data_IF_830439880073
#
_entry.id   IF_830439880073
#
_cell.length_a   1.000
_cell.length_b   1.000
_cell.length_c   1.000
_cell.angle_alpha   90.00
_cell.angle_beta   90.00
_cell.angle_gamma   90.00
#
_symmetry.space_group_name_H-M   'P 1'
#
loop_
_entity.id
_entity.type
_entity.pdbx_description
1 polymer ?
#
# COMPACT_ATOMS: atom_id res chain seq x y z
N UNK A 1 -2.88 29.23 1.49
CA UNK A 1 -2.09 30.73 1.46
C UNK A 1 -0.85 30.34 2.40
N UNK A 2 0.10 30.67 2.10
CA UNK A 2 1.52 30.88 2.90
C UNK A 2 1.76 31.90 3.51
N UNK A 3 1.14 32.36 4.61
CA UNK A 3 1.25 33.35 5.11
C UNK A 3 2.25 34.27 5.27
N UNK A 4 3.50 33.90 4.92
CA UNK A 4 4.83 34.99 4.53
C UNK A 4 5.15 35.28 2.92
N UNK A 5 4.20 35.06 2.06
CA UNK A 5 4.48 34.93 0.49
C UNK A 5 4.38 36.42 0.06
N UNK A 6 3.41 37.25 1.33
CA UNK A 6 4.12 38.38 0.92
C UNK A 6 5.39 38.98 0.92
N UNK A 7 6.50 38.50 2.00
CA UNK A 7 7.69 39.00 2.21
C UNK A 7 8.62 39.02 0.77
N UNK A 8 9.12 40.48 1.05
CA UNK A 8 9.72 40.73 -0.22
C UNK A 8 10.72 40.36 -0.26
N UNK A 9 10.85 39.41 -1.84
CA UNK A 9 12.31 38.46 -2.15
C UNK A 9 11.99 37.19 -1.20
N UNK A 10 10.90 36.70 -0.91
CA UNK A 10 10.44 35.24 -0.63
C UNK A 10 10.21 34.55 -1.65
N UNK A 11 9.86 34.80 -2.75
CA UNK A 11 9.90 34.44 -4.35
C UNK A 11 11.30 33.98 -4.60
N UNK A 12 12.30 34.44 -4.21
CA UNK A 12 13.76 34.57 -4.89
C UNK A 12 14.29 33.23 -4.17
N UNK A 13 14.11 32.82 -2.86
CA UNK A 13 14.46 31.88 -1.68
C UNK A 13 14.23 30.63 -2.32
N UNK A 14 15.21 29.79 -1.91
CA UNK A 14 14.67 28.10 -1.66
C UNK A 14 13.92 27.75 -0.55
N UNK A 15 12.83 27.35 -0.85
CA UNK A 15 12.10 27.04 0.14
C UNK A 15 11.85 25.46 0.44
N UNK A 16 11.78 24.65 1.89
CA UNK A 16 11.77 23.61 1.74
C UNK A 16 10.25 23.50 3.12
N UNK A 17 9.49 22.58 3.32
CA UNK A 17 9.19 22.06 4.34
C UNK A 17 10.38 21.36 5.25
N UNK A 18 10.60 22.02 6.46
CA UNK A 18 11.10 20.85 7.41
C UNK A 18 10.84 18.69 7.56
N UNK A 19 9.40 19.54 8.24
CA UNK A 19 8.63 18.05 8.50
C UNK A 19 7.39 18.30 8.02
N UNK A 20 6.39 17.45 7.99
CA UNK A 20 4.97 17.53 7.25
C UNK A 20 4.45 15.86 8.00
N UNK A 21 3.25 16.20 8.09
CA UNK A 21 2.46 15.05 8.47
C UNK A 21 1.15 15.16 8.31
N UNK A 22 0.61 14.25 7.51
CA UNK A 22 -1.40 14.72 8.01
C UNK A 22 -1.69 13.82 8.75
N UNK A 23 -2.20 14.48 9.77
CA UNK A 23 -2.66 13.75 10.72
C UNK A 23 -3.84 12.86 10.88
N UNK A 24 -4.20 11.84 10.09
CA UNK A 24 -5.33 11.46 9.16
C UNK A 24 -4.50 9.82 9.47
N UNK A 25 -4.32 9.33 10.20
CA UNK A 25 -3.47 8.29 10.91
C UNK A 25 -4.10 6.86 10.40
N UNK A 26 -6.18 6.99 9.87
CA UNK A 26 -6.59 6.25 9.23
C UNK A 26 -6.98 6.02 7.78
N UNK A 27 -6.55 7.28 7.06
CA UNK A 27 -6.76 7.58 5.59
C UNK A 27 -5.28 7.19 4.55
N UNK A 28 -5.61 7.20 4.04
CA UNK A 28 -5.01 7.16 2.46
C UNK A 28 -4.33 8.13 1.48
N UNK A 29 -5.38 9.23 2.03
CA UNK A 29 -5.59 9.72 0.53
C UNK A 29 -5.02 11.91 0.87
N UNK A 30 -4.33 12.30 2.17
CA UNK A 30 -3.68 13.46 2.19
C UNK A 30 -2.44 13.28 1.82
N UNK A 31 -1.63 12.33 1.40
CA UNK A 31 -0.40 12.71 1.32
C UNK A 31 0.30 13.39 -0.41
N UNK A 32 -0.72 12.72 -0.99
CA UNK A 32 -0.54 13.57 -2.22
C UNK A 32 -0.92 15.41 -2.90
N UNK A 33 -1.71 14.83 -2.05
CA UNK A 33 -2.62 16.33 -1.87
C UNK A 33 -2.01 17.94 -1.16
N UNK A 34 -1.01 16.92 0.25
CA UNK A 34 -0.33 17.97 0.81
C UNK A 34 0.85 18.50 -0.42
N UNK A 35 1.44 17.47 -0.93
CA UNK A 35 2.85 17.42 -1.67
C UNK A 35 2.27 18.28 -2.74
N UNK A 36 1.05 18.45 -3.38
CA UNK A 36 0.59 19.07 -4.74
C UNK A 36 0.83 20.38 -4.03
N UNK A 37 0.11 21.03 -3.13
CA UNK A 37 -0.02 21.97 -2.34
C UNK A 37 1.07 22.65 -2.20
N UNK A 38 2.29 21.90 -1.30
CA UNK A 38 3.55 22.46 -1.13
C UNK A 38 4.63 23.03 -2.73
N UNK A 39 4.35 21.77 -3.52
CA UNK A 39 4.60 22.21 -4.95
C UNK A 39 3.96 23.47 -5.56
N UNK A 40 2.71 23.74 -5.25
CA UNK A 40 2.18 24.92 -6.09
C UNK A 40 2.22 26.13 -4.93
N UNK A 41 2.52 26.25 -3.80
CA UNK A 41 3.44 26.89 -3.45
C UNK A 41 5.02 27.29 -3.51
N UNK A 42 5.32 26.96 -3.91
CA UNK A 42 6.49 26.94 -4.83
C UNK A 42 7.90 26.36 -3.83
N UNK A 43 7.50 24.93 -3.17
CA UNK A 43 8.70 24.48 -2.72
C UNK A 43 8.95 23.51 -3.35
N UNK A 44 10.58 23.53 -2.85
CA UNK A 44 11.49 22.30 -3.60
C UNK A 44 11.67 21.08 -2.96
N UNK A 45 11.82 21.37 -1.41
CA UNK A 45 11.88 20.36 -0.72
C UNK A 45 10.84 19.89 -0.31
N UNK A 46 10.76 18.47 0.42
CA UNK A 46 9.40 18.51 1.46
C UNK A 46 9.49 17.24 1.99
N UNK A 47 10.51 17.25 3.25
CA UNK A 47 10.29 15.85 3.99
C UNK A 47 8.91 15.81 5.19
N UNK A 48 9.01 14.77 4.78
CA UNK A 48 7.79 13.59 5.88
C UNK A 48 8.36 13.57 6.87
N UNK A 49 7.48 13.81 7.98
CA UNK A 49 7.86 13.51 9.60
C UNK A 49 6.79 12.29 10.35
N UNK A 50 7.41 11.85 10.76
CA UNK A 50 8.30 10.26 10.73
C UNK A 50 8.05 9.21 9.84
N UNK A 51 8.96 8.80 9.68
CA UNK A 51 8.37 6.88 9.33
C UNK A 51 8.64 6.13 10.50
N UNK A 52 7.79 5.31 11.07
CA UNK A 52 8.06 4.51 12.59
C UNK A 52 8.93 3.23 12.25
N UNK A 53 10.06 3.22 13.56
CA UNK A 53 10.66 1.96 13.22
C UNK A 53 10.27 0.36 13.46
N UNK A 54 10.42 -0.19 12.49
CA UNK A 54 9.82 -1.55 12.56
C UNK A 54 9.52 -2.42 13.20
N UNK A 55 10.59 -2.28 14.35
CA UNK A 55 10.25 -3.08 15.87
C UNK A 55 9.18 -2.75 16.45
N UNK A 56 8.59 -1.05 16.41
CA UNK A 56 7.91 -0.49 17.35
C UNK A 56 6.91 -0.08 17.04
N UNK A 57 6.85 0.02 15.70
CA UNK A 57 5.88 0.29 14.68
C UNK A 57 4.35 -0.22 15.06
N UNK A 58 4.75 -1.47 15.72
CA UNK A 58 3.41 -2.25 15.98
C UNK A 58 2.21 -1.52 16.82
N UNK A 59 3.16 -0.38 17.61
CA UNK A 59 2.56 0.34 18.90
C UNK A 59 2.12 1.58 18.80
N UNK A 60 2.77 2.41 17.57
CA UNK A 60 2.24 3.64 17.38
C UNK A 60 2.80 4.34 18.25
N UNK A 61 3.85 4.63 18.94
CA UNK A 61 4.80 5.06 20.19
C UNK A 61 5.41 6.16 19.54
N UNK A 62 6.34 6.69 18.53
CA UNK A 62 6.96 7.70 17.98
C UNK A 62 5.82 8.84 17.65
N UNK A 63 4.54 9.23 17.35
CA UNK A 63 4.15 10.06 17.80
C UNK A 63 2.10 9.66 16.51
N UNK A 64 1.00 9.59 17.96
CA UNK A 64 -0.22 9.24 17.74
C UNK A 64 -0.46 9.31 16.05
N UNK A 65 -0.15 11.06 15.94
CA UNK A 65 -0.81 11.51 14.58
C UNK A 65 0.07 10.99 13.15
N UNK A 66 1.39 10.71 13.98
CA UNK A 66 2.16 10.70 12.40
C UNK A 66 2.26 8.82 11.73
N UNK A 67 1.75 8.00 12.79
CA UNK A 67 1.76 6.57 12.18
C UNK A 67 1.92 6.03 10.85
N UNK A 68 3.22 5.88 10.50
CA UNK A 68 3.50 5.36 9.09
C UNK A 68 4.74 4.76 8.78
N UNK A 69 4.37 3.39 8.31
CA UNK A 69 5.19 2.36 8.32
C UNK A 69 4.46 1.21 7.19
N UNK A 70 5.45 0.60 6.28
CA UNK A 70 5.07 -0.10 5.20
C UNK A 70 3.92 -1.07 5.70
N UNK A 71 5.09 -2.00 6.69
CA UNK A 71 4.13 -2.81 7.05
C UNK A 71 2.85 -3.06 7.77
N UNK A 72 3.19 -1.83 9.15
CA UNK A 72 2.01 -1.90 9.80
C UNK A 72 0.92 -0.73 9.25
N UNK A 73 1.23 0.27 8.16
CA UNK A 73 0.23 1.14 7.57
C UNK A 73 0.38 0.74 5.79
N UNK A 74 0.30 -0.13 5.33
CA UNK A 74 -0.06 -0.04 4.16
C UNK A 74 -0.40 1.38 2.90
N UNK A 75 -1.75 0.95 3.28
CA UNK A 75 -2.19 1.98 2.66
C UNK A 75 -1.44 3.49 2.81
N UNK A 76 -1.60 4.01 3.82
CA UNK A 76 -0.62 5.04 4.39
C UNK A 76 0.75 5.40 3.42
N UNK A 77 1.73 4.17 3.68
CA UNK A 77 2.75 3.68 3.11
C UNK A 77 2.80 3.83 1.09
N UNK A 78 1.87 3.09 0.79
CA UNK A 78 1.48 3.57 -1.01
C UNK A 78 1.17 5.24 -1.55
N UNK A 79 0.31 5.87 -0.07
CA UNK A 79 0.27 7.44 -0.36
C UNK A 79 0.87 8.24 -0.42
N UNK A 80 2.26 8.16 0.18
CA UNK A 80 3.26 8.38 0.48
C UNK A 80 4.04 8.14 -0.70
N UNK A 81 4.50 7.10 -1.99
CA UNK A 81 4.77 6.67 -2.55
C UNK A 81 3.87 7.54 -3.51
N UNK A 82 3.41 7.60 -3.46
CA UNK A 82 2.26 8.57 -4.97
C UNK A 82 2.63 10.00 -4.15
N UNK A 83 2.99 10.50 -3.56
CA UNK A 83 3.11 11.89 -2.96
C UNK A 83 4.82 11.76 -3.53
N UNK A 84 5.88 10.86 -3.00
CA UNK A 84 6.84 11.37 -3.65
C UNK A 84 7.01 11.52 -5.27
N UNK A 85 5.83 10.93 -6.11
CA UNK A 85 6.37 10.86 -7.55
C UNK A 85 5.67 12.27 -7.80
N UNK A 86 4.22 12.59 -7.01
CA UNK A 86 4.10 14.51 -7.08
C UNK A 86 4.61 15.19 -7.13
N UNK A 87 5.92 14.88 -5.73
CA UNK A 87 6.73 16.19 -5.63
C UNK A 87 7.91 16.37 -6.47
N UNK A 88 8.26 15.07 -7.36
CA UNK A 88 9.22 14.97 -8.19
C UNK A 88 8.87 15.42 -10.28
N UNK A 89 7.27 14.93 -10.08
CA UNK A 89 6.70 15.42 -11.70
C UNK A 89 6.09 16.36 -11.61
N UNK A 90 5.93 17.24 -10.00
CA UNK A 90 4.82 18.46 -10.61
C UNK A 90 5.58 19.63 -10.73
N UNK A 91 6.08 20.94 -11.71
CA UNK A 91 6.51 21.72 -11.63
C UNK A 91 6.48 22.92 -10.26
N UNK A 92 7.36 23.35 -9.66
CA UNK A 92 7.39 24.02 -9.09
C UNK A 92 6.38 25.72 -9.11
N UNK A 93 5.41 25.76 -8.12
CA UNK A 93 4.66 26.97 -9.00
C UNK A 93 3.18 26.13 -9.86
N UNK A 94 2.68 24.57 -10.05
CA UNK A 94 2.10 24.48 -10.93
C UNK A 94 0.77 24.34 -9.98
N UNK A 95 -0.42 25.35 -10.88
CA UNK A 95 -1.25 25.48 -10.62
C UNK A 95 -2.47 24.01 -10.99
N UNK A 96 -3.11 23.37 -9.78
CA UNK A 96 -4.63 22.49 -10.44
C UNK A 96 -5.36 22.53 -9.84
N UNK A 97 -6.34 24.28 -10.04
CA UNK A 97 -7.46 24.97 -9.13
C UNK A 97 -7.46 24.34 -7.49
N UNK A 98 -8.55 24.77 -6.96
CA UNK A 98 -8.81 24.55 -5.42
C UNK A 98 -9.52 23.54 -5.52
N UNK A 99 -8.47 22.86 -4.13
CA UNK A 99 -8.41 20.97 -3.31
C UNK A 99 -10.08 21.74 -2.54
N UNK A 100 -10.83 20.96 -2.17
CA UNK A 100 -10.90 19.37 -2.91
C UNK A 100 -11.97 19.11 -4.42
N UNK A 101 -12.48 20.58 -4.62
CA UNK A 101 -13.05 20.63 -5.95
C UNK A 101 -12.65 19.56 -7.22
N UNK A 102 -10.90 19.84 -7.23
CA UNK A 102 -10.71 19.57 -7.90
C UNK A 102 -9.53 18.17 -7.49
N UNK A 103 -9.63 17.24 -7.07
CA UNK A 103 -9.09 15.61 -6.89
C UNK A 103 -8.27 15.01 -7.91
N UNK A 104 -8.10 15.30 -9.47
CA UNK A 104 -7.46 15.11 -10.47
C UNK A 104 -6.45 16.42 -10.42
N UNK A 105 -5.16 15.48 -10.98
CA UNK A 105 -4.10 16.33 -11.04
C UNK A 105 -3.25 15.60 -11.95
N UNK A 106 -2.80 16.39 -13.35
CA UNK A 106 -1.86 15.09 -14.04
C UNK A 106 -2.37 13.90 -14.18
N UNK A 107 -1.65 13.06 -13.62
CA UNK A 107 -1.68 11.29 -13.70
C UNK A 107 -1.98 10.99 -12.01
N UNK A 108 -2.71 11.72 -11.26
CA UNK A 108 -2.48 11.82 -10.05
C UNK A 108 -4.45 11.77 -9.82
N UNK A 109 -5.09 10.85 -9.00
CA UNK A 109 -6.57 11.02 -8.43
C UNK A 109 -6.93 10.42 -7.00
N UNK A 110 -7.43 11.54 -6.48
CA UNK A 110 -7.78 10.98 -4.77
C UNK A 110 -9.14 11.47 -4.55
N UNK A 111 -9.58 10.73 -4.06
CA UNK A 111 -10.98 10.43 -3.25
C UNK A 111 -11.18 10.09 -1.50
N UNK A 112 -11.68 11.00 -1.31
CA UNK A 112 -12.00 10.97 -0.02
C UNK A 112 -12.66 9.56 0.46
N UNK A 113 -14.30 9.77 -0.38
CA UNK A 113 -15.01 8.51 -0.11
C UNK A 113 -14.23 7.25 -0.54
N UNK A 114 -13.43 7.02 -1.03
CA UNK A 114 -12.66 5.65 -1.52
C UNK A 114 -11.75 5.62 -0.63
N UNK A 115 -11.75 6.42 0.19
CA UNK A 115 -9.86 6.38 0.76
C UNK A 115 -8.96 6.32 -0.11
N UNK A 116 -8.92 6.76 -1.24
CA UNK A 116 -8.25 6.61 -2.14
C UNK A 116 -7.00 7.57 -3.07
N UNK A 117 -5.93 7.00 -3.01
CA UNK A 117 -4.69 8.19 -3.63
C UNK A 117 -4.19 6.96 -4.65
N UNK A 118 -4.38 7.74 -5.60
CA UNK A 118 -3.79 6.55 -7.29
C UNK A 118 -3.06 7.40 -8.11
N UNK A 119 -2.33 6.40 -8.75
CA UNK A 119 -1.21 7.39 -9.78
C UNK A 119 -1.32 6.53 -10.62
N UNK A 120 -1.79 6.73 -12.04
CA UNK A 120 -1.96 6.27 -13.60
C UNK A 120 -1.16 6.75 -14.60
N UNK A 121 -0.08 6.49 -14.44
CA UNK A 121 0.67 6.65 -15.64
C UNK A 121 0.78 5.19 -16.66
N UNK A 122 1.57 6.35 -18.04
CA UNK A 122 2.04 4.50 -18.86
C UNK A 122 2.65 3.36 -18.39
N UNK A 123 3.46 4.33 -17.64
CA UNK A 123 4.67 2.96 -16.80
C UNK A 123 4.62 2.76 -15.41
N UNK A 124 3.40 3.48 -14.71
CA UNK A 124 3.17 3.22 -13.47
C UNK A 124 1.37 3.03 -13.13
N UNK A 125 1.50 2.17 -12.22
CA UNK A 125 0.23 1.96 -11.90
C UNK A 125 -0.08 1.98 -9.93
N UNK A 126 -0.14 3.21 -9.28
CA UNK A 126 -0.34 2.67 -7.72
C UNK A 126 -1.50 3.02 -7.29
N UNK A 127 -1.88 2.33 -6.37
CA UNK A 127 -2.96 2.77 -5.58
C UNK A 127 -3.27 2.38 -4.13
N UNK A 128 -3.65 3.32 -3.41
CA UNK A 128 -3.69 3.02 -1.92
C UNK A 128 -4.89 2.14 -1.03
N UNK A 129 -5.57 1.81 -1.99
CA UNK A 129 -6.24 1.04 -1.70
C UNK A 129 -7.47 0.44 -2.85
N UNK A 130 -8.29 -0.03 -2.61
CA UNK A 130 -8.99 -0.54 -3.93
C UNK A 130 -9.59 0.45 -5.34
N UNK A 131 -9.34 0.28 -6.24
CA UNK A 131 -10.06 1.04 -7.06
C UNK A 131 -10.64 0.30 -8.33
N UNK A 132 -11.09 1.11 -9.22
CA UNK A 132 -11.87 0.65 -10.43
C UNK A 132 -11.57 0.94 -11.65
N UNK A 133 -10.47 2.23 -11.59
CA UNK A 133 -9.73 2.89 -12.66
C UNK A 133 -8.44 1.21 -13.52
N UNK A 134 -9.13 1.49 -14.90
CA UNK A 134 -7.65 0.48 -15.89
C UNK A 134 -6.39 1.82 -16.13
N UNK A 135 -5.58 0.51 -15.63
CA UNK A 135 -3.98 1.84 -16.45
C UNK A 135 -4.05 1.71 -17.59
N UNK A 136 -3.89 3.31 -17.76
CA UNK A 136 -3.93 3.95 -19.11
C UNK A 136 -3.01 3.09 -20.47
N UNK A 137 -2.35 2.54 -19.79
CA UNK A 137 -1.35 1.59 -20.94
C UNK A 137 -1.05 0.26 -20.53
N UNK A 138 -1.57 -0.95 -20.45
CA UNK A 138 -1.00 -1.52 -19.32
C UNK A 138 -0.09 -2.53 -20.04
N UNK A 139 0.06 -2.24 -21.47
CA UNK A 139 1.30 -3.06 -22.05
C UNK A 139 2.88 -2.13 -22.01
N UNK A 140 2.74 -1.10 -21.26
CA UNK A 140 3.64 -0.10 -21.07
C UNK A 140 4.32 -0.46 -19.88
N UNK A 141 3.33 -1.28 -18.95
CA UNK A 141 3.73 -1.06 -17.59
C UNK A 141 5.17 -1.36 -17.03
N UNK A 142 5.72 -0.79 -15.97
CA UNK A 142 6.90 -1.17 -15.35
C UNK A 142 6.96 -1.56 -13.79
N UNK A 143 5.81 -0.84 -13.28
CA UNK A 143 5.78 -0.81 -11.79
C UNK A 143 4.18 -0.60 -11.23
N UNK A 144 3.71 -1.78 -10.75
CA UNK A 144 2.55 -1.72 -9.84
C UNK A 144 2.90 -1.58 -8.43
N UNK A 145 2.21 -0.75 -7.84
CA UNK A 145 2.14 -0.75 -6.17
C UNK A 145 0.50 -0.12 -5.42
N UNK A 146 0.34 -1.30 -4.95
CA UNK A 146 -0.75 -1.46 -4.33
C UNK A 146 -1.41 -1.91 -3.22
N UNK A 147 -2.23 -1.05 -2.51
CA UNK A 147 -3.16 -2.08 -1.33
C UNK A 147 -4.58 -2.66 -1.66
N UNK A 148 -5.27 -3.26 -1.46
CA UNK A 148 -6.45 -3.95 -2.32
C UNK A 148 -6.28 -4.54 -3.47
N UNK A 149 -7.75 -4.40 -4.36
CA UNK A 149 -7.93 -4.68 -5.43
C UNK A 149 -7.48 -3.90 -7.04
N UNK A 150 -7.46 -3.94 -8.39
CA UNK A 150 -7.62 -3.31 -9.19
C UNK A 150 -8.61 -4.23 -10.36
N UNK A 151 -8.88 -3.41 -11.22
CA UNK A 151 -9.23 -4.42 -12.90
C UNK A 151 -8.37 -5.53 -13.22
N UNK A 152 -7.29 -5.23 -12.86
CA UNK A 152 -5.81 -6.25 -13.61
C UNK A 152 -4.93 -6.79 -12.02
N UNK A 153 -5.71 -6.52 -10.82
CA UNK A 153 -4.36 -7.19 -9.69
C UNK A 153 -6.07 -7.39 -9.28
N UNK A 154 -6.79 -8.86 -8.82
CA UNK A 154 -7.31 -9.10 -7.34
C UNK A 154 -6.74 -9.81 -6.08
N UNK A 155 -6.77 -9.17 -5.23
CA UNK A 155 -6.00 -9.38 -3.88
C UNK A 155 -6.79 -9.07 -2.58
N UNK A 156 -6.93 -10.26 -1.71
CA UNK A 156 -7.99 -9.35 -0.80
C UNK A 156 -7.07 -9.51 0.91
N UNK A 157 -5.55 -9.60 0.48
CA UNK A 157 -5.07 -9.35 1.75
C UNK A 157 -4.96 -7.62 2.27
N UNK A 158 -4.52 -7.55 2.84
CA UNK A 158 -4.04 -5.85 3.84
C UNK A 158 -3.36 -5.53 3.70
N UNK A 159 -2.25 -6.72 3.40
CA UNK A 159 -0.87 -5.96 3.19
C UNK A 159 -0.43 -5.23 1.65
N UNK A 160 0.70 -4.49 1.58
CA UNK A 160 0.74 -4.16 0.22
C UNK A 160 1.01 -5.09 -0.55
N UNK A 161 1.52 -4.87 -1.73
CA UNK A 161 2.22 -5.52 -2.81
C UNK A 161 2.51 -4.40 -3.90
N UNK A 162 4.02 -5.17 -4.70
CA UNK A 162 4.67 -4.64 -5.49
C UNK A 162 5.16 -5.41 -6.45
N UNK A 163 4.65 -5.30 -7.81
CA UNK A 163 5.20 -5.94 -8.94
C UNK A 163 5.43 -5.47 -9.88
N UNK A 164 6.98 -5.37 -10.38
CA UNK A 164 7.83 -4.88 -10.91
C UNK A 164 8.41 -5.48 -12.21
N UNK A 165 8.59 -4.83 -13.97
CA UNK A 165 8.82 -5.72 -14.92
C UNK A 165 10.46 -5.40 -14.52
N UNK A 166 11.04 -6.92 -14.77
CA UNK A 166 12.18 -7.04 -14.57
C UNK A 166 12.24 -7.17 -16.43
N UNK A 167 11.87 -8.08 -17.22
CA UNK A 167 11.88 -8.29 -18.99
C UNK A 167 10.74 -8.40 -19.26
N UNK A 168 10.41 -8.33 -20.58
CA UNK A 168 9.38 -9.05 -21.29
C UNK A 168 8.75 -10.89 -20.38
N UNK A 169 7.37 -11.08 -20.29
CA UNK A 169 6.86 -11.85 -19.42
C UNK A 169 7.93 -12.35 -17.90
N UNK A 170 8.86 -11.55 -17.51
CA UNK A 170 9.27 -11.91 -16.53
C UNK A 170 9.25 -10.27 -15.01
N UNK A 171 8.67 -10.89 -14.09
CA UNK A 171 8.12 -9.98 -13.08
C UNK A 171 8.70 -10.09 -11.69
N UNK A 172 9.42 -9.36 -10.94
CA UNK A 172 9.08 -9.11 -9.14
C UNK A 172 7.72 -8.88 -8.65
N UNK A 173 7.19 -9.80 -7.76
CA UNK A 173 6.47 -9.75 -6.72
C UNK A 173 7.01 -10.04 -5.84
N UNK A 174 6.43 -9.02 -5.01
CA UNK A 174 6.58 -8.72 -3.54
C UNK A 174 5.13 -8.86 -2.94
N UNK A 175 5.17 -9.30 -1.73
CA UNK A 175 3.89 -9.26 -0.93
C UNK A 175 4.11 -9.23 0.49
N UNK A 176 3.36 -8.33 0.82
CA UNK A 176 3.66 -8.20 2.40
C UNK A 176 2.67 -8.64 3.52
N UNK A 177 2.68 -8.61 4.50
CA UNK A 177 1.59 -9.97 5.32
C UNK A 177 0.24 -8.54 5.52
N UNK A 178 -1.00 -9.22 6.37
CA UNK A 178 -1.43 -8.51 6.67
C UNK A 178 -1.24 -7.71 7.64
N UNK A 179 -1.60 -6.14 7.57
CA UNK A 179 -1.63 -5.69 9.13
C UNK A 179 -3.25 -5.04 9.52
N UNK A 180 -3.63 -5.47 10.33
CA UNK A 180 -4.54 -5.50 11.19
C UNK A 180 -4.55 -4.44 12.36
N UNK A 181 -5.61 -3.34 12.21
CA UNK A 181 -5.99 -2.80 13.21
C UNK A 181 -6.66 -3.47 14.85
N UNK A 182 -6.03 -3.40 15.77
CA UNK A 182 -6.40 -4.35 16.98
C UNK A 182 -6.96 -3.59 17.64
N UNK A 183 -6.62 -2.03 18.05
CA UNK A 183 -6.88 -1.14 18.89
C UNK A 183 -6.85 0.33 18.18
N UNK A 184 -7.00 1.41 19.19
CA UNK A 184 -7.79 2.77 18.98
C UNK A 184 -6.39 3.47 18.45
N UNK A 185 -5.27 3.70 17.15
CA UNK A 185 -4.69 4.15 17.43
C UNK A 185 -4.25 5.80 18.00
N UNK A 186 -5.09 6.28 18.38
CA UNK A 186 -5.05 7.64 19.09
C UNK A 186 -5.00 7.63 20.59
N UNK A 187 -5.11 6.35 21.32
CA UNK A 187 -4.96 5.81 22.58
C UNK A 187 -3.62 6.15 22.83
N UNK A 188 -3.79 6.87 24.12
CA UNK A 188 -2.21 7.07 24.57
C UNK A 188 -1.11 5.47 24.27
N UNK A 189 -0.19 6.09 23.69
CA UNK A 189 0.45 5.07 23.02
C UNK A 189 1.11 4.37 24.22
N UNK A 190 1.88 3.16 23.55
CA UNK A 190 2.76 2.09 24.68
C UNK A 190 3.30 1.33 23.75
N UNK A 191 4.06 0.53 24.22
CA UNK A 191 5.13 -0.54 23.48
C UNK A 191 4.80 -1.94 24.25
N UNK A 192 3.66 -1.55 25.38
CA UNK A 192 2.92 -3.06 25.78
C UNK A 192 1.68 -2.82 25.01
N UNK A 193 1.34 -2.13 24.43
CA UNK A 193 -0.25 -2.09 23.78
C UNK A 193 0.10 -2.48 21.94
N UNK A 194 -0.45 -3.00 21.22
CA UNK A 194 -0.50 -3.76 19.98
C UNK A 194 -1.80 -2.42 19.28
N UNK A 195 -1.04 -1.91 18.39
CA UNK A 195 -2.08 -0.95 17.71
C UNK A 195 -2.86 -2.11 15.91
N UNK A 196 -1.55 -2.35 15.50
CA UNK A 196 -1.43 -2.70 14.69
C UNK A 196 -1.15 -4.02 14.67
N UNK A 197 -1.57 -5.62 14.35
CA UNK A 197 -0.75 -6.84 14.44
C UNK A 197 -0.77 -7.39 13.00
N UNK A 198 0.03 -7.97 12.61
CA UNK A 198 1.18 -8.56 11.34
C UNK A 198 0.55 -10.08 11.19
N UNK A 199 -0.15 -10.30 9.90
CA UNK A 199 -0.97 -11.83 10.13
C UNK A 199 -0.15 -12.33 8.66
N UNK A 200 0.54 -13.72 8.80
CA UNK A 200 0.83 -14.40 7.55
C UNK A 200 -0.80 -15.17 7.32
N UNK A 201 -1.42 -14.46 6.37
CA UNK A 201 -2.29 -14.79 5.44
C UNK A 201 -1.78 -15.52 4.03
N UNK A 202 -2.15 -16.46 3.86
CA UNK A 202 -2.33 -16.65 2.46
C UNK A 202 -3.38 -16.28 1.56
N UNK A 203 -3.69 -15.82 0.83
CA UNK A 203 -4.57 -15.48 -0.52
C UNK A 203 -4.15 -15.51 -1.62
N UNK A 204 -5.54 -15.81 -2.29
CA UNK A 204 -5.48 -15.96 -3.62
C UNK A 204 -4.78 -14.69 -4.51
N UNK A 205 -4.05 -14.51 -5.65
CA UNK A 205 -4.09 -13.43 -6.01
C UNK A 205 -4.24 -13.50 -7.78
N UNK A 206 -4.77 -12.91 -8.21
CA UNK A 206 -4.87 -12.81 -9.88
C UNK A 206 -4.20 -11.73 -9.96
N UNK A 207 -3.48 -11.81 -11.54
CA UNK A 207 -2.48 -10.87 -12.04
C UNK A 207 -2.53 -10.82 -13.65
N UNK A 208 -3.30 -9.94 -14.26
CA UNK A 208 -3.81 -10.18 -15.31
C UNK A 208 -2.84 -9.11 -15.91
N UNK A 209 -1.94 -9.19 -16.51
CA UNK A 209 -0.80 -8.30 -17.40
C UNK A 209 -0.36 -9.11 -18.54
N UNK A 210 -0.36 -8.60 -19.73
CA UNK A 210 -0.29 -9.31 -20.52
C UNK A 210 1.00 -9.96 -21.25
N UNK A 211 2.15 -9.45 -21.33
CA UNK A 211 3.38 -10.13 -21.34
C UNK A 211 3.07 -11.12 -20.39
N UNK A 212 2.98 -11.09 -19.30
CA UNK A 212 2.50 -12.71 -18.27
C UNK A 212 2.02 -13.62 -18.67
N UNK A 213 0.98 -13.52 -19.65
CA UNK A 213 -0.20 -14.66 -19.93
C UNK A 213 -1.00 -14.90 -18.82
N UNK A 214 -1.99 -15.83 -18.99
CA UNK A 214 -2.69 -16.62 -18.35
C UNK A 214 -2.04 -17.57 -17.32
N UNK A 215 -0.93 -18.32 -18.48
CA UNK A 215 -0.12 -19.08 -17.55
C UNK A 215 1.50 -18.85 -16.97
N UNK A 216 1.82 -18.65 -16.17
CA UNK A 216 2.86 -18.54 -15.80
C UNK A 216 3.51 -19.05 -14.03
N UNK A 217 4.76 -19.37 -13.92
CA UNK A 217 4.45 -19.73 -12.75
C UNK A 217 5.32 -18.66 -11.76
N UNK A 218 5.25 -18.76 -10.35
CA UNK A 218 5.91 -17.96 -9.42
C UNK A 218 6.88 -18.38 -8.23
N UNK A 219 8.04 -18.48 -8.62
CA UNK A 219 9.51 -18.90 -7.78
C UNK A 219 9.56 -17.96 -6.66
N UNK A 220 9.31 -18.59 -5.46
CA UNK A 220 10.27 -17.82 -4.47
C UNK A 220 11.59 -17.78 -4.37
N UNK A 221 12.13 -16.45 -3.92
CA UNK A 221 13.23 -15.60 -3.78
C UNK A 221 13.38 -15.80 -2.68
N UNK A 222 12.65 -15.05 -1.74
CA UNK A 222 13.47 -15.01 -0.39
C UNK A 222 14.24 -15.69 0.59
N UNK A 223 14.96 -15.85 1.14
CA UNK A 223 14.96 -16.84 2.54
C UNK A 223 14.12 -17.36 3.12
N UNK A 224 14.11 -18.91 3.40
CA UNK A 224 12.71 -19.46 4.05
C UNK A 224 11.25 -19.45 3.67
N UNK A 225 11.27 -19.03 2.63
CA UNK A 225 10.21 -19.78 1.57
C UNK A 225 10.85 -20.44 0.36
N UNK A 226 10.31 -21.41 0.12
CA UNK A 226 10.07 -22.83 -1.06
C UNK A 226 9.11 -23.17 -1.91
N UNK A 227 8.39 -21.99 -1.93
CA UNK A 227 6.97 -21.70 -2.83
C UNK A 227 7.25 -21.69 -4.40
N UNK A 228 6.80 -22.83 -5.19
CA UNK A 228 6.95 -23.19 -6.29
C UNK A 228 5.07 -22.94 -6.76
N UNK A 229 4.36 -21.99 -7.34
CA UNK A 229 2.98 -21.62 -7.12
C UNK A 229 3.49 -21.83 -9.17
N UNK A 230 2.06 -22.41 -9.62
CA UNK A 230 1.89 -22.16 -11.09
C UNK A 230 0.39 -21.77 -11.00
N UNK A 231 0.53 -20.72 -11.82
CA UNK A 231 -1.25 -20.43 -11.94
C UNK A 231 -2.45 -20.77 -12.96
N UNK A 232 -3.70 -20.20 -12.38
CA UNK A 232 -4.81 -21.12 -12.86
C UNK A 232 -5.22 -19.81 -13.39
N UNK A 233 -5.54 -19.73 -14.80
CA UNK A 233 -6.14 -18.75 -15.29
C UNK A 233 -5.82 -17.22 -14.68
N UNK A 234 -4.46 -17.14 -14.66
CA UNK A 234 -3.78 -16.10 -14.42
C UNK A 234 -4.11 -15.68 -12.84
N UNK A 235 -4.62 -16.30 -11.65
CA UNK A 235 -4.29 -16.90 -10.43
C UNK A 235 -3.47 -17.58 -9.96
N UNK A 236 -2.48 -17.39 -8.83
CA UNK A 236 -1.50 -17.60 -7.80
C UNK A 236 -2.58 -18.08 -6.53
N UNK A 237 -2.64 -19.54 -6.53
CA UNK A 237 -3.83 -19.99 -5.33
C UNK A 237 -2.91 -19.75 -4.09
N UNK A 238 -3.69 -19.54 -3.25
CA UNK A 238 -2.70 -19.88 -1.33
C UNK A 238 -1.56 -18.72 -1.29
N UNK A 239 -1.42 -17.67 -2.64
CA UNK A 239 0.12 -17.00 -2.18
C UNK A 239 0.09 -16.70 -0.51
N UNK A 240 1.33 -16.64 -0.06
CA UNK A 240 2.06 -16.52 1.46
C UNK A 240 2.77 -15.36 0.94
N UNK A 241 2.80 -14.38 1.90
CA UNK A 241 3.92 -13.09 2.13
C UNK A 241 5.20 -13.19 1.93
N UNK A 242 5.49 -12.77 0.71
CA UNK A 242 7.32 -13.12 0.26
C UNK A 242 7.12 -12.20 -1.09
N UNK A 243 8.64 -12.50 -1.98
CA UNK A 243 9.09 -12.57 -2.87
C UNK A 243 8.83 -13.46 -3.74
N UNK A 244 9.07 -13.26 -5.12
CA UNK A 244 8.65 -14.04 -6.39
C UNK A 244 9.30 -13.64 -7.69
N UNK A 245 9.82 -14.71 -8.28
CA UNK A 245 10.05 -14.25 -9.44
C UNK A 245 8.90 -14.76 -10.21
N UNK A 246 7.86 -13.93 -10.99
CA UNK A 246 6.94 -14.22 -12.16
C UNK A 246 7.55 -14.79 -13.52
N UNK A 247 7.24 -15.96 -13.75
CA UNK A 247 7.80 -16.20 -15.39
C UNK A 247 6.70 -16.72 -15.99
N UNK A 248 6.43 -16.42 -17.28
CA UNK A 248 5.76 -16.70 -18.37
C UNK A 248 6.03 -18.37 -18.59
N UNK A 249 5.38 -19.35 -18.66
CA UNK A 249 5.71 -20.94 -19.08
C UNK A 249 6.03 -21.30 -20.21
N UNK A 250 6.10 -20.32 -20.89
CA UNK A 250 6.45 -20.03 -22.48
C UNK A 250 7.39 -19.42 -22.71
N UNK A 251 8.42 -18.90 -22.09
CA UNK A 251 9.03 -17.69 -22.25
C UNK A 251 10.74 -18.18 -21.63
N UNK A 252 11.64 -18.15 -22.09
CA UNK A 252 12.78 -18.37 -21.71
C UNK A 252 13.73 -17.09 -21.47
N UNK A 253 13.48 -16.39 -20.54
CA UNK A 253 14.48 -14.89 -20.12
C UNK A 253 16.09 -15.10 -20.74
N UNK A 254 16.23 -14.13 -20.92
CA UNK A 254 17.55 -13.36 -21.63
C UNK A 254 18.55 -13.54 -20.17
N UNK A 255 18.43 -12.92 -19.41
CA UNK A 255 19.05 -13.04 -18.60
C UNK A 255 18.45 -14.20 -17.27
N UNK A 256 19.49 -14.28 -16.39
CA UNK A 256 19.58 -15.28 -15.04
C UNK A 256 18.77 -14.97 -14.27
N UNK A 257 17.75 -14.09 -13.82
CA UNK A 257 17.34 -13.94 -12.42
C UNK A 257 17.06 -14.97 -11.45
N UNK A 258 17.80 -14.35 -10.34
CA UNK A 258 17.50 -15.32 -9.26
C UNK A 258 17.89 -14.01 -7.81
N UNK A 259 17.91 -14.72 -6.59
CA UNK A 259 17.46 -14.04 -5.29
C UNK A 259 18.53 -12.64 -5.31
N UNK A 260 19.95 -13.35 -5.47
CA UNK A 260 21.06 -12.74 -5.87
C UNK A 260 22.18 -11.70 -6.74
N UNK A 261 20.47 -11.77 -7.55
CA UNK A 261 20.70 -10.33 -9.06
C UNK A 261 19.76 -9.17 -8.32
N UNK A 262 20.87 -8.61 -8.73
CA UNK A 262 20.90 -6.82 -8.48
C UNK A 262 20.19 -6.13 -9.41
N UNK A 263 19.03 -5.71 -8.74
CA UNK A 263 17.61 -5.09 -9.96
C UNK A 263 17.89 -3.52 -9.53
N UNK A 264 18.06 -2.83 -9.99
CA UNK A 264 18.34 -1.44 -9.33
C UNK A 264 19.18 -0.37 -8.52
N UNK A 265 18.44 -0.71 -7.03
CA UNK A 265 19.36 -0.48 -5.87
C UNK A 265 18.99 -1.84 -4.52
N UNK A 266 18.05 -2.96 -4.88
CA UNK A 266 17.75 -4.36 -3.94
C UNK A 266 18.60 -5.19 -4.73
N UNK A 267 18.98 -6.19 -4.02
CA UNK A 267 18.85 -7.99 -4.57
C UNK A 267 17.31 -8.23 -4.93
N UNK A 268 17.20 -9.18 -5.70
CA UNK A 268 15.88 -9.24 -6.01
C UNK A 268 15.08 -9.99 -4.91
N UNK A 269 16.16 -10.91 -4.40
CA UNK A 269 15.59 -11.97 -3.16
C UNK A 269 15.41 -11.39 -1.77
N UNK A 270 15.89 -9.72 -1.80
CA UNK A 270 15.50 -9.16 -0.09
C UNK A 270 14.41 -9.01 0.17
N UNK A 271 14.01 -9.38 1.08
CA UNK A 271 12.52 -9.04 1.70
C UNK A 271 12.63 -8.61 3.39
N UNK A 272 12.19 -7.86 3.70
CA UNK A 272 12.26 -7.44 5.61
C UNK A 272 10.56 -7.11 5.53
N UNK A 273 10.31 -8.04 6.62
CA UNK A 273 9.32 -7.79 7.37
C UNK A 273 9.04 -7.81 8.58
N UNK A 274 8.41 -7.62 9.08
CA UNK A 274 8.02 -7.21 11.06
C UNK A 274 8.09 -8.70 11.59
N UNK A 275 8.47 -8.50 12.97
CA UNK A 275 8.70 -9.92 13.64
C UNK A 275 6.92 -10.23 13.77
N UNK A 276 6.63 -11.99 14.01
CA UNK A 276 5.17 -12.07 14.21
C UNK A 276 5.51 -11.72 15.51
N UNK A 277 4.09 -10.84 16.22
CA UNK A 277 4.30 -11.04 17.74
C UNK A 277 3.21 -12.24 18.38
N UNK A 278 3.62 -12.89 19.27
CA UNK A 278 2.89 -14.29 19.46
C UNK A 278 1.65 -13.37 20.32
N UNK A 279 0.14 -13.65 20.22
CA UNK A 279 -0.58 -13.06 20.91
C UNK A 279 -1.37 -13.85 21.66
N UNK A 280 -1.67 -13.76 23.15
CA UNK A 280 -2.21 -14.22 24.34
C UNK A 280 -3.32 -14.55 23.98
N UNK A 281 -4.21 -13.33 23.34
CA UNK A 281 -5.81 -13.17 23.76
C UNK A 281 -6.22 -12.88 22.72
N UNK A 282 -7.48 -13.51 22.17
CA UNK A 282 -8.64 -13.37 20.70
C UNK A 282 -8.90 -11.43 21.06
N UNK A 283 -8.77 -11.00 19.92
CA UNK A 283 -9.32 -9.84 19.49
C UNK A 283 -10.69 -10.22 18.45
N UNK A 284 -11.73 -9.73 18.61
CA UNK A 284 -12.99 -9.60 17.65
C UNK A 284 -12.81 -8.30 16.92
N UNK A 285 -12.92 -8.22 15.63
CA UNK A 285 -13.06 -6.57 14.98
C UNK A 285 -14.15 -7.10 14.53
N UNK A 286 -15.33 -6.05 14.43
CA UNK A 286 -16.67 -5.85 13.75
C UNK A 286 -16.85 -4.27 13.56
N UNK A 287 -17.45 -4.50 12.25
CA UNK A 287 -18.00 -2.92 11.42
C UNK A 287 -19.45 -2.55 12.01
N UNK A 288 -19.85 -2.33 12.72
CA UNK A 288 -21.40 -2.48 12.53
C UNK A 288 -21.80 -1.92 11.19
N UNK A 289 -23.02 -2.16 10.43
CA UNK A 289 -23.59 -2.01 9.30
C UNK A 289 -24.01 -0.24 10.02
N UNK A 290 -24.32 0.78 9.45
CA UNK A 290 -24.95 1.91 9.94
C UNK A 290 -26.32 1.78 9.52
N UNK A 291 -26.95 1.45 8.03
CA UNK A 291 -28.22 1.61 7.68
C UNK A 291 -28.61 -0.11 7.89
N UNK A 292 -29.66 -0.59 7.44
CA UNK A 292 -29.77 -1.77 7.07
C UNK A 292 -31.53 -1.50 5.97
N UNK A 293 -31.47 -1.63 5.28
CA UNK A 293 -32.38 -1.99 3.57
C UNK A 293 -34.14 -2.59 4.60
N UNK A 294 -34.86 -2.01 4.90
CA UNK A 294 -36.10 -2.98 5.13
C UNK A 294 -36.39 -4.24 4.40
N UNK A 295 -36.53 -5.45 4.94
CA UNK A 295 -37.12 -6.21 4.17
C UNK A 295 -35.81 -7.11 3.28
N UNK A 296 -34.58 -6.43 3.77
CA UNK A 296 -33.61 -7.19 3.27
C UNK A 296 -32.57 -7.94 4.35
N UNK A 297 -31.92 -8.92 4.30
CA UNK A 297 -31.25 -9.88 4.91
C UNK A 297 -29.66 -9.04 5.82
N UNK A 298 -29.88 -8.91 6.99
CA UNK A 298 -28.52 -8.63 7.57
C UNK A 298 -27.34 -9.24 7.52
N UNK A 299 -26.05 -8.88 6.75
CA UNK A 299 -24.80 -9.61 7.28
C UNK A 299 -24.17 -9.06 8.16
N UNK A 300 -24.20 -9.84 8.92
CA UNK A 300 -22.73 -9.34 10.39
C UNK A 300 -21.69 -10.29 9.92
N UNK A 301 -20.19 -9.35 9.71
CA UNK A 301 -19.19 -10.16 9.66
C UNK A 301 -18.07 -9.67 10.98
N UNK A 302 -17.75 -10.35 10.80
CA UNK A 302 -16.31 -10.04 11.93
C UNK A 302 -15.31 -10.89 11.57
N UNK A 303 -14.36 -10.36 12.12
CA UNK A 303 -12.93 -11.14 11.72
C UNK A 303 -12.38 -11.57 13.27
N UNK A 304 -12.06 -12.23 13.94
CA UNK A 304 -11.47 -12.90 14.86
C UNK A 304 -10.25 -13.54 14.68
N UNK A 305 -8.69 -12.58 15.75
CA UNK A 305 -7.87 -12.74 15.48
C UNK A 305 -7.24 -13.29 16.98
N UNK A 306 -6.36 -14.19 16.97
CA UNK A 306 -5.83 -14.34 18.34
C UNK A 306 -4.63 -16.10 18.06
N UNK A 307 -4.39 -16.16 19.24
CA UNK A 307 -3.15 -17.24 19.58
C UNK A 307 -3.14 -18.63 18.58
N UNK A 308 -4.73 -18.89 18.29
CA UNK A 308 -5.18 -20.39 17.49
C UNK A 308 -6.56 -20.31 16.25
N UNK A 309 -6.66 -21.18 16.05
CA UNK A 309 -7.74 -21.24 15.21
C UNK A 309 -8.86 -21.27 16.87
N UNK A 310 -10.16 -20.27 16.87
CA UNK A 310 -11.07 -20.60 18.39
C UNK A 310 -11.70 -22.13 18.24
N UNK A 311 -11.93 -22.72 19.53
CA UNK A 311 -12.60 -23.82 18.94
C UNK A 311 -14.13 -23.72 18.78
N UNK A 312 -14.57 -22.24 19.38
CA UNK A 312 -16.24 -22.28 18.88
C UNK A 312 -16.29 -20.91 18.74
N UNK A 313 -17.33 -20.17 18.23
CA UNK A 313 -17.96 -19.15 18.09
C UNK A 313 -19.21 -19.22 18.45
N UNK A 314 -19.53 -18.20 19.26
CA UNK A 314 -21.46 -17.97 19.64
C UNK A 314 -21.62 -16.58 19.50
N UNK A 315 -22.81 -16.20 18.66
CA UNK A 315 -23.42 -14.74 18.50
C UNK A 315 -24.70 -15.02 19.20
N UNK A 316 -24.44 -13.87 20.58
CA UNK A 316 -25.76 -13.50 21.09
C UNK A 316 -26.43 -12.52 20.27
N UNK A 317 -28.38 -12.67 20.08
CA UNK A 317 -29.13 -11.74 19.24
C UNK A 317 -29.99 -11.64 20.19
N UNK A 318 -30.38 -10.66 20.85
CA UNK A 318 -31.51 -9.81 21.69
C UNK A 318 -32.88 -9.94 20.98
#
# INVERSE_FOLDING_TARGET
NIPFSHIKGFDKKARLVYEFDPADIMYSYMYPVIARSFRTAGFQWITQFSYDPIDIAYANTEYQTHFLNLAYTPHKAISMKIAAEVARNIKRGESFGTYPNDTVFTNVHVSYKQDLSELNRPDAFFYSNTTHSHPVAIEHLQAIAGCGSSPIIKYEGTGAYFVDRLENGIWRLEVLPDAIQVSDPFAKPSLKKETVTIVNNAWDMTLRLPDLGEDFIATALNDGNSLDIEAINSTLPCLRPGVYLLKRKDYNPVNKWNKDTRWQNIRLGEYVQPNIRQRKDFTVIHQPTKTVDAGKDLVIEAQIIGPSHPDSIIIYTD
#
